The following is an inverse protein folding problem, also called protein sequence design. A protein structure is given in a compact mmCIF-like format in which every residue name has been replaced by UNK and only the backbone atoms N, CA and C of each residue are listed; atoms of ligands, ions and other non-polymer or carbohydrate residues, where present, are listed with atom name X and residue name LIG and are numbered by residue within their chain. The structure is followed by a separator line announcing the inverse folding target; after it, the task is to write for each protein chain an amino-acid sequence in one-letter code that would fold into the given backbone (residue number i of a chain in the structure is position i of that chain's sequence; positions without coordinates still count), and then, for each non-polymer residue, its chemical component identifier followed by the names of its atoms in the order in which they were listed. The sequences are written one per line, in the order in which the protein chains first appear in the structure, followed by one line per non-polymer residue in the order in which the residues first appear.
data_IF_820921381364
#
_entry.id   IF_820921381364
#
_cell.length_a   1.000
_cell.length_b   1.000
_cell.length_c   1.000
_cell.angle_alpha   90.00
_cell.angle_beta   90.00
_cell.angle_gamma   90.00
#
_symmetry.space_group_name_H-M   'P 1'
#
loop_
_entity.id
_entity.type
_entity.pdbx_description
1 polymer ?
#
# COMPACT_ATOMS: atom_id res chain seq x y z
N UNK A 1 -3.22 29.76 -3.97
CA UNK A 1 -3.93 28.80 -3.00
C UNK A 1 -5.78 28.43 -3.86
N UNK A 2 -5.73 27.54 -4.34
CA UNK A 2 -6.96 27.07 -4.82
C UNK A 2 -7.65 27.17 -3.43
N UNK A 3 -8.96 28.35 -3.60
CA UNK A 3 -10.24 28.06 -2.55
C UNK A 3 -10.03 26.74 -1.92
N UNK A 4 -10.53 26.55 -0.63
CA UNK A 4 -10.79 25.44 -0.21
C UNK A 4 -12.31 24.69 -0.85
N UNK A 5 -12.57 23.57 -0.90
CA UNK A 5 -13.52 22.84 -1.63
C UNK A 5 -14.07 21.90 -0.36
N UNK A 6 -15.34 21.90 -0.09
CA UNK A 6 -15.76 20.57 0.86
C UNK A 6 -15.55 19.46 0.08
N UNK A 7 -14.61 18.89 1.24
CA UNK A 7 -14.30 17.13 0.92
C UNK A 7 -15.38 16.38 2.12
N UNK A 8 -15.98 15.33 0.98
CA UNK A 8 -16.41 14.15 1.27
C UNK A 8 -15.94 12.89 1.86
N UNK A 9 -15.81 12.08 3.16
CA UNK A 9 -15.44 10.71 3.30
C UNK A 9 -16.48 9.48 3.84
N UNK A 10 -16.89 8.60 2.78
CA UNK A 10 -17.20 7.68 3.35
C UNK A 10 -16.87 6.49 3.86
N UNK A 11 -17.32 6.24 4.70
CA UNK A 11 -16.75 5.04 5.80
C UNK A 11 -15.59 6.07 7.15
N UNK A 12 -16.26 5.49 8.32
CA UNK A 12 -15.44 6.03 9.71
C UNK A 12 -14.59 5.11 10.30
N UNK A 13 -14.35 4.52 9.44
CA UNK A 13 -13.25 3.52 10.11
C UNK A 13 -11.68 4.05 10.11
N UNK A 14 -10.55 3.26 10.42
CA UNK A 14 -9.05 3.83 10.85
C UNK A 14 -8.62 4.73 9.23
N UNK A 15 -8.89 4.15 8.19
CA UNK A 15 -8.70 4.65 7.00
C UNK A 15 -9.19 6.32 6.88
N UNK A 16 -10.70 6.03 6.46
CA UNK A 16 -11.70 7.39 6.64
C UNK A 16 -11.49 8.45 7.41
N UNK A 17 -11.39 8.11 8.89
CA UNK A 17 -10.99 9.24 9.49
C UNK A 17 -9.38 9.93 9.36
N UNK A 18 -8.27 9.00 9.20
CA UNK A 18 -7.13 9.81 8.83
C UNK A 18 -7.35 10.47 7.74
N UNK A 19 -7.95 9.78 6.45
CA UNK A 19 -8.10 10.80 5.62
C UNK A 19 -9.02 12.10 5.82
N UNK A 20 -9.63 11.88 6.51
CA UNK A 20 -10.58 13.32 6.81
C UNK A 20 -9.56 14.14 7.73
N UNK A 21 -8.83 14.22 8.50
CA UNK A 21 -8.17 14.45 9.50
C UNK A 21 -6.70 15.15 8.57
N UNK A 22 -6.13 14.18 7.56
CA UNK A 22 -5.72 15.01 6.38
C UNK A 22 -6.14 16.21 5.39
N UNK A 23 -7.25 15.83 5.22
CA UNK A 23 -7.91 16.80 4.34
C UNK A 23 -8.16 18.58 5.17
N UNK A 24 -8.56 18.11 6.34
CA UNK A 24 -9.26 18.84 7.22
C UNK A 24 -7.72 19.90 7.51
N UNK A 25 -6.66 19.10 8.03
CA UNK A 25 -5.72 19.91 8.65
C UNK A 25 -4.53 20.49 6.95
N UNK A 26 -5.02 20.20 5.88
CA UNK A 26 -5.14 21.04 4.81
C UNK A 26 -5.91 22.40 4.22
N UNK A 27 -6.77 22.61 5.39
CA UNK A 27 -7.92 23.65 5.34
C UNK A 27 -9.07 22.95 4.72
N UNK A 28 -9.22 22.17 4.57
CA UNK A 28 -10.72 21.90 3.79
C UNK A 28 -11.80 21.85 4.88
N UNK A 29 -12.73 21.99 4.41
CA UNK A 29 -14.44 21.92 5.09
C UNK A 29 -14.32 19.88 4.89
N UNK A 30 -14.70 19.48 6.12
CA UNK A 30 -14.97 17.57 5.92
C UNK A 30 -15.98 17.22 6.07
N UNK A 31 -16.66 16.67 5.31
CA UNK A 31 -18.15 15.44 5.97
C UNK A 31 -17.13 14.08 5.84
N UNK A 32 -17.22 13.51 7.60
CA UNK A 32 -17.26 11.77 7.55
C UNK A 32 -18.54 11.47 7.49
N UNK A 33 -19.19 10.64 6.96
CA UNK A 33 -20.30 9.64 6.49
C UNK A 33 -20.11 8.21 6.63
N UNK A 34 -20.86 7.36 7.65
CA UNK A 34 -20.95 6.28 7.71
C UNK A 34 -22.15 5.80 8.57
N UNK A 35 -22.68 4.63 7.70
CA UNK A 35 -23.77 4.59 8.70
C UNK A 35 -23.61 3.57 9.97
N UNK A 36 -23.09 3.31 10.21
CA UNK A 36 -22.86 3.62 11.77
C UNK A 36 -22.25 4.27 12.98
N UNK A 37 -23.40 4.62 13.95
CA UNK A 37 -23.01 5.62 14.88
C UNK A 37 -21.93 5.16 15.14
N UNK A 38 -22.41 4.08 15.48
CA UNK A 38 -20.32 3.81 16.64
C UNK A 38 -19.21 3.98 15.66
N UNK A 39 -19.81 3.68 14.99
CA UNK A 39 -18.10 4.18 13.63
C UNK A 39 -17.97 5.69 13.97
N UNK A 40 -18.81 6.46 13.73
CA UNK A 40 -18.59 7.80 13.85
C UNK A 40 -18.34 8.37 15.40
N UNK A 41 -18.88 7.51 16.04
CA UNK A 41 -17.89 8.08 17.56
C UNK A 41 -16.55 7.52 17.85
N UNK A 42 -15.95 6.47 17.39
CA UNK A 42 -15.00 5.92 17.54
C UNK A 42 -13.79 7.24 16.83
N UNK A 43 -14.78 7.64 15.13
CA UNK A 43 -13.88 8.36 14.41
C UNK A 43 -13.43 9.63 15.18
N UNK A 44 -14.73 10.20 16.00
CA UNK A 44 -14.31 11.44 16.60
C UNK A 44 -13.67 11.46 18.09
N UNK A 45 -13.56 10.00 18.77
CA UNK A 45 -12.50 9.25 19.80
C UNK A 45 -11.06 9.77 19.04
N UNK A 46 -11.00 8.75 18.59
CA UNK A 46 -9.74 9.09 17.57
C UNK A 46 -9.16 10.37 17.42
N UNK A 47 -9.96 10.98 16.56
CA UNK A 47 -9.60 12.47 16.45
C UNK A 47 -9.14 13.51 17.36
N UNK A 48 -9.89 13.46 17.90
CA UNK A 48 -9.46 14.25 19.69
C UNK A 48 -8.21 13.65 20.47
N UNK A 49 -7.94 12.25 20.11
CA UNK A 49 -7.01 11.73 20.57
C UNK A 49 -5.88 12.16 19.95
N UNK A 50 -5.59 12.04 18.55
CA UNK A 50 -4.34 12.58 17.74
C UNK A 50 -4.59 14.33 17.72
N UNK A 51 -5.34 14.98 17.85
CA UNK A 51 -5.08 16.17 18.09
C UNK A 51 -4.28 16.42 19.39
N UNK A 52 -4.64 15.96 20.35
CA UNK A 52 -4.42 16.21 21.71
C UNK A 52 -2.94 16.04 21.56
N UNK A 53 -2.78 14.95 20.69
CA UNK A 53 -1.24 14.53 20.98
C UNK A 53 -0.11 15.33 20.00
N UNK A 54 -0.99 16.16 19.17
CA UNK A 54 -0.07 16.55 18.21
C UNK A 54 -0.23 17.82 18.78
N UNK A 55 -0.50 18.38 19.26
CA UNK A 55 -0.60 19.75 20.59
C UNK A 55 0.84 19.43 21.64
N UNK A 56 0.65 18.55 22.16
CA UNK A 56 1.27 18.17 23.49
C UNK A 56 2.78 17.96 22.86
N UNK A 57 3.33 17.74 21.51
CA UNK A 57 4.02 17.13 20.75
C UNK A 57 4.69 18.59 20.28
N UNK A 58 3.90 19.55 20.61
CA UNK A 58 4.19 21.03 19.78
C UNK A 58 3.81 21.20 18.25
N UNK A 59 3.45 20.31 17.85
CA UNK A 59 3.34 20.24 16.32
C UNK A 59 2.41 21.26 15.35
N UNK A 60 1.33 21.56 17.16
CA UNK A 60 0.00 22.35 16.44
C UNK A 60 -0.42 23.04 17.64
N UNK A 61 -0.78 24.01 17.83
CA UNK A 61 -1.52 25.24 18.98
C UNK A 61 -2.56 24.50 19.26
N UNK A 62 -3.16 24.87 20.32
CA UNK A 62 -4.43 24.04 20.73
C UNK A 62 -5.85 25.49 19.60
N UNK A 63 -5.87 26.06 19.19
CA UNK A 63 -6.61 27.47 18.85
C UNK A 63 -6.36 26.38 17.20
N UNK A 64 -5.31 26.53 16.81
CA UNK A 64 -5.44 25.36 15.51
C UNK A 64 -6.13 24.45 15.65
N UNK A 65 -5.65 23.18 16.17
CA UNK A 65 -6.33 21.95 16.59
C UNK A 65 -7.85 22.33 16.74
N UNK A 66 -8.34 23.04 17.19
CA UNK A 66 -9.78 23.41 17.59
C UNK A 66 -10.65 23.64 16.37
N UNK A 67 -9.81 24.71 15.59
CA UNK A 67 -10.14 25.30 14.36
C UNK A 67 -10.12 23.73 13.04
N UNK A 68 -9.46 23.19 13.23
CA UNK A 68 -9.07 21.94 11.84
C UNK A 68 -10.37 21.23 13.08
N UNK A 69 -10.45 20.51 13.87
CA UNK A 69 -11.35 19.76 14.69
C UNK A 69 -13.20 20.80 14.48
N UNK A 70 -13.05 21.88 13.95
CA UNK A 70 -14.29 22.28 13.90
C UNK A 70 -14.95 22.15 12.51
N UNK A 71 -13.58 21.69 11.28
CA UNK A 71 -13.69 21.71 9.99
C UNK A 71 -14.13 20.11 9.62
N UNK A 72 -14.49 19.06 10.53
CA UNK A 72 -15.01 18.06 10.40
C UNK A 72 -16.39 17.52 10.93
N UNK A 73 -17.20 17.36 10.14
CA UNK A 73 -18.65 17.37 10.60
C UNK A 73 -18.77 15.63 10.25
N UNK A 74 -19.47 15.03 11.42
CA UNK A 74 -19.62 13.45 11.14
C UNK A 74 -21.58 13.72 10.49
N UNK A 75 -21.28 13.19 10.05
CA UNK A 75 -22.78 12.39 9.31
C UNK A 75 -23.24 11.33 9.43
N UNK A 76 -24.68 11.34 9.42
CA UNK A 76 -25.41 10.08 9.17
C UNK A 76 -26.05 9.85 8.49
N UNK A 77 -26.52 10.54 7.00
CA UNK A 77 -27.02 10.87 5.86
C UNK A 77 -26.58 10.69 4.80
N UNK A 78 -26.37 9.90 4.48
CA UNK A 78 -25.45 10.39 2.76
C UNK A 78 -25.40 11.50 2.11
N UNK A 79 -26.99 11.93 2.15
CA UNK A 79 -27.11 13.54 1.52
C UNK A 79 -26.36 14.45 2.01
N UNK A 80 -26.04 14.47 3.40
CA UNK A 80 -24.64 15.35 4.15
C UNK A 80 -23.91 15.59 2.97
N UNK A 81 -23.30 14.97 2.34
CA UNK A 81 -21.79 14.80 1.07
C UNK A 81 -22.29 15.60 -0.26
N UNK A 82 -23.71 16.03 0.10
CA UNK A 82 -24.16 16.84 -1.15
C UNK A 82 -23.37 18.27 -0.99
N UNK A 83 -22.65 19.26 -2.40
CA UNK A 83 -21.79 20.48 -2.52
C UNK A 83 -20.28 19.83 -2.62
N UNK A 84 -19.96 18.49 -2.23
CA UNK A 84 -18.61 17.79 -2.03
C UNK A 84 -17.84 18.15 -3.42
N UNK A 85 -16.79 19.05 -3.27
CA UNK A 85 -16.11 18.53 -4.52
C UNK A 85 -15.71 17.56 -4.99
N UNK A 86 -14.75 16.75 -3.98
CA UNK A 86 -14.38 15.35 -4.15
C UNK A 86 -14.83 14.51 -2.95
N UNK A 87 -15.45 12.91 -3.20
CA UNK A 87 -15.74 12.14 -2.16
C UNK A 87 -14.79 10.95 -2.39
N UNK A 88 -14.10 10.54 -1.14
CA UNK A 88 -13.17 9.47 -1.26
C UNK A 88 -13.59 8.59 0.07
N UNK A 89 -14.13 7.17 -0.55
CA UNK A 89 -14.95 6.00 -0.34
C UNK A 89 -13.41 4.97 0.37
N UNK A 90 -13.42 4.89 2.12
CA UNK A 90 -12.91 3.96 2.70
C UNK A 90 -14.13 3.46 3.62
N UNK A 91 -14.89 2.58 3.25
CA UNK A 91 -15.81 1.56 3.38
C UNK A 91 -14.91 -0.27 3.65
N UNK A 92 -15.69 -0.97 3.72
CA UNK A 92 -15.24 -2.03 3.64
C UNK A 92 -14.92 -2.83 2.29
N UNK A 93 -14.09 -3.17 2.68
CA UNK A 93 -13.29 -3.88 0.86
C UNK A 93 -14.00 -5.12 0.45
N UNK A 94 -15.23 -4.44 -0.02
CA UNK A 94 -16.10 -5.54 -0.75
C UNK A 94 -16.81 -5.07 -1.92
N UNK A 95 -16.35 -4.91 -3.48
CA UNK A 95 -16.91 -4.72 -4.35
C UNK A 95 -18.33 -4.49 -4.60
N UNK A 96 -19.25 -5.38 -3.70
CA UNK A 96 -20.88 -5.31 -4.30
C UNK A 96 -21.19 -3.99 -3.57
N UNK A 97 -20.54 -3.96 -2.18
CA UNK A 97 -20.71 -2.63 -1.18
C UNK A 97 -20.17 -1.31 -1.60
N UNK A 98 -19.32 -1.44 -2.22
CA UNK A 98 -18.53 -0.50 -3.27
C UNK A 98 -19.69 0.03 -4.30
N UNK A 99 -20.04 -0.57 -5.47
CA UNK A 99 -20.67 -0.51 -6.38
C UNK A 99 -21.61 0.24 -5.38
N UNK A 100 -22.60 -0.61 -4.79
CA UNK A 100 -23.93 0.28 -4.59
C UNK A 100 -23.89 1.68 -3.94
N UNK A 101 -22.97 1.83 -3.02
CA UNK A 101 -21.99 3.26 -2.51
C UNK A 101 -22.10 4.56 -3.85
N UNK A 102 -21.10 3.72 -4.81
CA UNK A 102 -21.05 4.91 -5.79
C UNK A 102 -21.99 5.27 -6.39
N UNK A 103 -22.95 3.92 -6.82
CA UNK A 103 -24.17 4.30 -7.50
C UNK A 103 -25.04 4.95 -6.76
N UNK A 104 -25.16 5.34 -5.58
CA UNK A 104 -26.12 6.17 -4.28
C UNK A 104 -25.27 7.71 -4.24
N UNK A 105 -24.13 7.84 -4.44
CA UNK A 105 -23.14 8.88 -4.32
C UNK A 105 -23.40 9.55 -5.77
N UNK A 106 -23.74 8.93 -6.52
CA UNK A 106 -23.62 9.59 -7.82
C UNK A 106 -24.96 10.26 -7.48
N UNK A 107 -25.96 10.03 -7.23
CA UNK A 107 -27.33 10.95 -7.48
C UNK A 107 -27.06 12.20 -6.54
N UNK A 108 -26.39 12.04 -5.90
CA UNK A 108 -26.69 13.04 -4.44
C UNK A 108 -25.63 14.20 -4.54
N UNK A 109 -24.25 13.65 -5.41
CA UNK A 109 -23.26 14.95 -5.66
C UNK A 109 -22.85 15.44 -6.90
N UNK A 110 -23.00 16.67 -7.15
CA UNK A 110 -22.81 17.55 -8.47
C UNK A 110 -22.01 16.78 -9.43
N UNK A 111 -22.09 17.13 -10.80
CA UNK A 111 -21.65 16.05 -11.81
C UNK A 111 -19.91 16.00 -11.71
N UNK A 112 -20.13 16.69 -10.99
CA UNK A 112 -18.16 17.87 -11.59
C UNK A 112 -17.59 17.35 -10.11
N UNK A 113 -18.16 16.70 -9.36
CA UNK A 113 -17.81 16.09 -8.10
C UNK A 113 -16.62 14.97 -8.36
N UNK A 114 -15.69 14.56 -7.96
CA UNK A 114 -15.10 13.77 -8.42
C UNK A 114 -15.30 12.34 -6.77
N UNK A 115 -15.44 11.17 -7.62
CA UNK A 115 -15.36 10.26 -6.87
C UNK A 115 -14.58 9.22 -6.61
N UNK A 116 -13.93 9.00 -5.44
CA UNK A 116 -12.62 8.42 -5.42
C UNK A 116 -12.60 6.97 -4.70
N UNK A 117 -12.03 6.31 -4.75
CA UNK A 117 -11.99 4.79 -3.79
C UNK A 117 -10.58 4.81 -3.08
N UNK A 118 -10.88 4.56 -1.58
CA UNK A 118 -9.33 4.01 -1.45
C UNK A 118 -9.06 2.65 -1.08
N UNK A 119 -9.84 1.91 -2.03
CA UNK A 119 -9.44 0.33 -2.52
C UNK A 119 -7.76 0.39 -2.46
N UNK A 120 -7.50 -0.56 -1.93
CA UNK A 120 -6.33 -1.46 -1.59
C UNK A 120 -5.82 -2.38 -2.89
N UNK A 121 -7.27 -3.21 -3.70
CA UNK A 121 -6.88 -4.76 -4.31
C UNK A 121 -8.18 -4.15 -5.14
N UNK A 122 -9.10 -3.92 -5.11
CA UNK A 122 -10.26 -4.21 -6.08
C UNK A 122 -10.24 -3.01 -7.62
N UNK A 123 -10.57 -3.84 -8.13
CA UNK A 123 -10.35 -2.97 -9.73
C UNK A 123 -11.27 -1.24 -9.21
N UNK A 124 -10.25 -0.57 -9.92
CA UNK A 124 -11.07 0.44 -9.90
C UNK A 124 -12.20 0.80 -10.89
N UNK A 125 -12.23 0.30 -11.73
CA UNK A 125 -12.57 0.11 -12.98
C UNK A 125 -14.23 -0.35 -13.13
N UNK A 126 -13.85 -1.89 -11.91
CA UNK A 126 -15.12 -2.06 -11.37
C UNK A 126 -16.14 -1.62 -10.86
N UNK A 127 -15.40 -0.49 -10.15
CA UNK A 127 -15.95 0.73 -8.70
C UNK A 127 -16.52 1.23 -9.81
N UNK A 128 -16.12 2.01 -10.76
CA UNK A 128 -16.92 2.94 -11.98
C UNK A 128 -17.70 2.35 -12.77
N UNK A 129 -18.07 1.28 -12.92
CA UNK A 129 -18.94 0.68 -13.27
C UNK A 129 -20.09 0.61 -13.12
N UNK A 130 -20.65 0.75 -11.63
CA UNK A 130 -21.44 1.20 -11.09
C UNK A 130 -22.16 2.37 -11.60
N UNK A 131 -21.48 3.80 -12.06
CA UNK A 131 -21.65 4.93 -11.93
C UNK A 131 -22.40 5.12 -14.03
N UNK A 132 -23.01 5.84 -13.63
CA UNK A 132 -23.18 6.63 -15.76
C UNK A 132 -22.19 7.26 -15.62
N UNK A 133 -21.38 8.62 -14.91
CA UNK A 133 -20.33 9.09 -15.30
C UNK A 133 -19.58 8.25 -14.88
N UNK A 134 -19.05 7.74 -15.59
CA UNK A 134 -17.54 6.55 -15.14
C UNK A 134 -16.37 7.60 -15.16
N UNK A 135 -15.83 8.75 -15.85
CA UNK A 135 -14.72 9.63 -16.12
C UNK A 135 -14.46 10.26 -15.17
N UNK A 136 -15.46 10.58 -14.00
CA UNK A 136 -15.04 11.19 -12.64
C UNK A 136 -14.56 9.90 -11.82
N UNK A 137 -14.67 8.91 -12.03
CA UNK A 137 -14.14 8.10 -10.82
C UNK A 137 -12.68 7.65 -10.96
N UNK A 138 -11.45 8.09 -9.92
CA UNK A 138 -10.33 7.54 -9.45
C UNK A 138 -10.20 6.41 -8.36
N UNK A 139 -9.09 6.09 -8.60
CA UNK A 139 -8.63 5.38 -7.31
C UNK A 139 -7.68 6.29 -6.30
N UNK A 140 -7.59 6.58 -5.43
CA UNK A 140 -6.39 7.48 -4.41
C UNK A 140 -6.78 6.87 -2.94
N UNK A 141 -5.39 5.88 -3.09
CA UNK A 141 -5.00 4.90 -2.51
C UNK A 141 -4.20 5.34 -1.48
N UNK A 142 -4.64 5.72 -0.38
CA UNK A 142 -3.78 6.08 0.83
C UNK A 142 -3.49 4.73 2.16
N UNK A 143 -1.75 4.70 2.41
CA UNK A 143 -1.61 3.95 3.12
C UNK A 143 -1.79 4.15 4.86
N UNK A 144 -1.91 2.86 5.21
CA UNK A 144 -2.29 3.68 6.62
C UNK A 144 -0.87 3.32 7.97
N UNK A 145 -0.74 4.10 8.66
CA UNK A 145 -2.07 5.25 8.61
C UNK A 145 -1.92 6.50 7.91
N UNK A 146 -2.97 6.69 7.83
CA UNK A 146 -3.30 8.23 5.96
C UNK A 146 -2.27 9.26 6.80
N UNK A 147 -2.65 9.76 7.82
CA UNK A 147 -1.98 11.15 8.56
C UNK A 147 -0.35 10.68 8.54
N UNK A 148 0.30 9.60 8.45
CA UNK A 148 1.52 9.25 8.87
C UNK A 148 2.39 9.28 7.44
N UNK A 149 1.92 8.66 6.84
CA UNK A 149 2.81 8.14 5.79
C UNK A 149 2.24 9.12 4.27
N UNK A 150 3.67 9.26 3.83
CA UNK A 150 3.80 10.16 2.61
C UNK A 150 3.09 9.74 1.41
N UNK A 151 3.22 8.54 0.83
CA UNK A 151 2.43 8.32 -0.22
C UNK A 151 1.37 7.94 -0.11
N UNK A 152 0.50 8.53 -1.86
CA UNK A 152 -0.33 7.96 -2.12
C UNK A 152 -0.01 7.88 -3.51
N UNK A 153 -1.07 6.70 -3.83
CA UNK A 153 -1.14 6.14 -5.20
C UNK A 153 -2.69 6.81 -5.71
N UNK A 154 -2.60 7.05 -6.86
CA UNK A 154 -3.63 7.81 -8.04
C UNK A 154 -3.40 6.87 -8.92
N UNK A 155 -5.14 6.14 -9.13
CA UNK A 155 -5.20 5.13 -9.83
C UNK A 155 -6.23 5.28 -10.83
N UNK A 156 -5.74 6.32 -12.38
CA UNK A 156 -7.17 6.39 -13.40
C UNK A 156 -7.39 5.23 -13.64
N UNK A 157 -8.82 4.84 -13.52
CA UNK A 157 -9.43 3.59 -14.05
C UNK A 157 -9.25 4.17 -15.73
N UNK A 158 -9.60 3.11 -16.29
CA UNK A 158 -9.76 3.17 -17.86
C UNK A 158 -10.65 4.44 -18.65
N UNK A 159 -11.52 4.02 -17.77
CA UNK A 159 -12.22 5.28 -18.26
C UNK A 159 -12.36 7.06 -17.38
N UNK A 160 -11.57 6.85 -16.43
CA UNK A 160 -11.11 8.26 -16.20
C UNK A 160 -10.54 9.23 -16.80
N UNK A 161 -11.05 10.20 -16.94
CA UNK A 161 -10.73 11.78 -17.93
C UNK A 161 -9.17 12.16 -17.09
N UNK A 162 -8.47 12.33 -17.82
CA UNK A 162 -7.40 12.85 -17.26
C UNK A 162 -7.43 14.28 -16.57
N UNK A 163 -8.16 15.34 -16.79
CA UNK A 163 -8.69 16.39 -15.89
C UNK A 163 -9.10 15.57 -14.47
N UNK A 164 -10.01 14.98 -14.46
CA UNK A 164 -9.76 14.06 -12.99
C UNK A 164 -9.01 13.19 -12.40
N UNK A 165 -7.54 13.11 -13.14
CA UNK A 165 -6.42 12.70 -12.68
C UNK A 165 -5.77 13.69 -11.94
N UNK A 166 -5.71 14.84 -13.32
CA UNK A 166 -4.76 15.81 -12.44
C UNK A 166 -5.62 16.52 -11.59
N UNK A 167 -6.43 16.98 -11.77
CA UNK A 167 -7.28 17.75 -10.28
C UNK A 167 -7.30 16.91 -9.21
N UNK A 168 -6.86 16.01 -8.85
CA UNK A 168 -6.98 14.62 -7.63
C UNK A 168 -5.84 14.32 -7.41
N UNK A 169 -4.67 14.42 -7.98
CA UNK A 169 -3.34 14.52 -7.81
C UNK A 169 -3.05 15.84 -7.47
N UNK A 170 -3.34 16.98 -8.08
CA UNK A 170 -2.92 18.12 -7.33
C UNK A 170 -3.61 18.57 -6.58
N UNK A 171 -4.69 18.52 -6.09
CA UNK A 171 -5.26 17.98 -4.47
C UNK A 171 -4.71 17.54 -3.32
N UNK A 172 -4.29 16.31 -3.92
CA UNK A 172 -3.60 15.43 -2.66
C UNK A 172 -2.33 15.75 -2.44
N UNK A 173 -1.48 16.35 -3.33
CA UNK A 173 -0.12 16.88 -3.42
C UNK A 173 -0.35 17.81 -2.28
N UNK A 174 -1.17 19.11 -2.71
CA UNK A 174 -1.59 20.13 -1.63
C UNK A 174 -1.56 19.43 -0.06
N UNK A 175 -2.28 18.25 0.22
CA UNK A 175 -2.08 18.00 1.61
C UNK A 175 -0.90 17.85 2.21
N UNK A 176 0.40 18.35 1.21
CA UNK A 176 1.37 17.83 1.81
C UNK A 176 1.64 16.15 1.02
N UNK A 177 0.74 15.66 0.89
CA UNK A 177 1.40 14.23 0.35
C UNK A 177 2.48 13.94 -0.91
N UNK A 178 2.87 12.98 -1.08
CA UNK A 178 3.68 12.33 -2.22
C UNK A 178 2.97 11.52 -3.11
N UNK A 179 2.47 12.28 -3.93
CA UNK A 179 1.65 11.02 -5.05
C UNK A 179 2.52 10.83 -6.60
N UNK A 180 2.12 9.60 -7.02
CA UNK A 180 2.62 8.46 -7.92
C UNK A 180 1.64 7.79 -8.59
N UNK A 181 1.96 8.19 -10.00
CA UNK A 181 0.36 7.26 -10.74
C UNK A 181 0.33 6.06 -10.80
N UNK A 182 -0.19 5.04 -10.62
CA UNK A 182 -0.16 3.69 -10.92
C UNK A 182 -1.58 3.38 -12.17
N UNK A 183 -0.87 2.10 -12.85
CA UNK A 183 -2.03 1.75 -13.25
C UNK A 183 -3.21 1.13 -12.56
N UNK A 184 -4.16 0.75 -12.98
CA UNK A 184 -5.54 0.14 -12.39
C UNK A 184 -5.60 -1.51 -12.26
N UNK A 185 -4.47 -2.14 -12.10
CA UNK A 185 -3.57 -3.48 -11.87
C UNK A 185 -3.77 -3.89 -10.69
N UNK A 186 -4.29 -5.25 -10.75
CA UNK A 186 -3.61 -5.45 -9.08
C UNK A 186 -2.55 -5.58 -8.33
N UNK A 187 -2.78 -5.16 -7.20
CA UNK A 187 -2.13 -4.66 -6.07
C UNK A 187 -1.37 -3.50 -6.24
N UNK A 188 -1.89 -2.41 -7.81
CA UNK A 188 -0.87 -1.82 -8.06
C UNK A 188 0.47 -1.42 -8.35
N UNK A 189 1.10 -0.16 -7.42
CA UNK A 189 2.80 -0.53 -7.52
C UNK A 189 3.05 -1.36 -6.07
N UNK A 190 2.81 -0.87 -4.94
CA UNK A 190 3.50 -1.37 -3.81
C UNK A 190 3.16 -2.60 -3.67
N UNK A 191 1.60 -2.73 -3.40
CA UNK A 191 1.17 -4.14 -3.21
C UNK A 191 1.41 -5.22 -3.93
N UNK A 192 2.26 -4.95 -5.38
CA UNK A 192 2.97 -5.60 -6.42
C UNK A 192 4.17 -6.00 -5.63
N UNK A 193 4.75 -5.03 -5.97
CA UNK A 193 6.08 -5.04 -6.20
C UNK A 193 6.49 -5.84 -4.92
N UNK A 194 6.28 -5.42 -3.74
CA UNK A 194 6.22 -5.56 -1.98
C UNK A 194 6.36 -7.22 -2.31
N UNK A 195 5.47 -7.81 -2.68
CA UNK A 195 5.29 -9.29 -2.82
C UNK A 195 6.50 -10.27 -2.27
N UNK A 196 7.74 -10.50 -3.50
CA UNK A 196 8.62 -11.19 -3.20
C UNK A 196 9.19 -10.38 -1.86
N UNK A 197 9.26 -9.83 -1.24
CA UNK A 197 9.89 -9.44 -0.06
C UNK A 197 9.21 -10.17 1.21
N UNK A 198 8.08 -10.73 1.14
CA UNK A 198 7.62 -11.36 2.06
C UNK A 198 7.53 -13.33 1.37
N UNK A 199 7.09 -13.11 -0.18
CA UNK A 199 6.61 -14.69 -0.66
C UNK A 199 8.04 -15.40 -0.43
N UNK A 200 9.38 -14.58 -0.84
CA UNK A 200 10.58 -15.27 -1.39
C UNK A 200 11.62 -15.51 0.60
N UNK A 201 11.21 -14.46 1.48
CA UNK A 201 11.63 -14.90 2.53
C UNK A 201 10.73 -16.18 3.11
N UNK A 202 9.47 -16.19 2.88
CA UNK A 202 8.98 -17.54 3.42
C UNK A 202 9.34 -18.69 3.05
N UNK A 203 10.18 -18.96 1.26
CA UNK A 203 9.98 -19.30 0.58
C UNK A 203 11.57 -20.47 1.10
N UNK A 204 12.59 -19.40 1.22
CA UNK A 204 14.17 -19.31 1.87
C UNK A 204 13.58 -20.37 2.84
N UNK A 205 12.81 -19.70 4.33
CA UNK A 205 12.57 -20.56 5.49
C UNK A 205 11.81 -21.76 4.90
N UNK A 206 11.02 -22.10 4.24
CA UNK A 206 10.44 -23.27 4.13
C UNK A 206 11.57 -24.77 3.54
N UNK A 207 12.10 -24.11 2.76
CA UNK A 207 13.32 -24.54 2.17
C UNK A 207 14.38 -25.30 3.21
N UNK A 208 14.59 -24.62 4.36
CA UNK A 208 15.29 -24.92 5.78
C UNK A 208 16.77 -24.24 5.29
N UNK A 209 16.57 -22.98 4.53
CA UNK A 209 18.12 -22.25 3.97
C UNK A 209 18.47 -21.60 5.63
N UNK A 210 18.08 -20.81 5.93
CA UNK A 210 17.98 -19.94 6.91
C UNK A 210 16.35 -19.51 7.79
N UNK A 211 17.10 -19.46 8.83
CA UNK A 211 15.87 -19.32 9.94
C UNK A 211 15.34 -18.26 9.47
N UNK A 212 13.99 -17.94 10.61
CA UNK A 212 13.38 -16.78 10.60
C UNK A 212 14.71 -15.03 11.51
N UNK A 213 15.11 -15.66 12.12
CA UNK A 213 16.10 -14.64 12.48
C UNK A 213 16.88 -14.20 11.88
N UNK A 214 17.85 -15.49 10.66
CA UNK A 214 18.77 -14.73 10.09
C UNK A 214 18.06 -14.21 8.40
N UNK A 215 16.97 -14.70 7.90
CA UNK A 215 16.23 -13.76 7.24
C UNK A 215 15.93 -12.45 7.36
N UNK A 216 15.55 -11.82 8.52
CA UNK A 216 15.18 -10.67 9.06
C UNK A 216 16.27 -10.15 9.16
N UNK A 217 17.56 -10.66 9.97
CA UNK A 217 18.89 -9.76 10.34
C UNK A 217 19.76 -9.80 8.65
N UNK A 218 19.68 -10.46 7.91
CA UNK A 218 20.53 -10.31 6.85
C UNK A 218 19.45 -9.23 5.76
N UNK A 219 18.24 -8.43 5.89
CA UNK A 219 17.53 -7.67 4.96
C UNK A 219 17.96 -6.48 6.05
N UNK A 220 17.77 -6.43 7.22
CA UNK A 220 18.26 -5.16 8.42
C UNK A 220 19.41 -5.10 8.26
N UNK A 221 20.33 -6.17 8.05
CA UNK A 221 22.09 -5.46 8.70
C UNK A 221 22.95 -5.29 6.96
N UNK A 222 22.33 -5.43 6.16
CA UNK A 222 23.10 -5.61 4.86
C UNK A 222 22.27 -4.57 3.89
N UNK A 223 20.81 -4.90 3.93
CA UNK A 223 19.86 -4.13 2.71
C UNK A 223 19.49 -2.84 3.45
N UNK A 224 19.79 -2.72 5.00
CA UNK A 224 19.34 -1.67 5.56
C UNK A 224 18.03 -1.32 5.83
N UNK A 225 16.71 -2.42 5.66
CA UNK A 225 15.52 -2.32 5.74
C UNK A 225 15.33 -2.08 7.36
N UNK A 226 14.66 -1.20 7.48
CA UNK A 226 14.22 -1.14 8.89
C UNK A 226 12.94 -1.87 9.89
N UNK A 227 12.95 -3.46 9.19
CA UNK A 227 12.13 -4.36 9.94
C UNK A 227 12.52 -5.88 8.79
N UNK A 228 13.18 -6.73 8.87
CA UNK A 228 12.70 -7.39 8.29
C UNK A 228 11.24 -8.55 7.88
N UNK A 229 11.57 -9.18 6.31
CA UNK A 229 10.00 -9.69 6.27
C UNK A 229 8.93 -10.29 7.40
N UNK A 230 9.54 -11.23 8.28
CA UNK A 230 8.80 -11.60 9.48
C UNK A 230 8.34 -10.77 10.33
N UNK A 231 9.22 -9.90 10.84
CA UNK A 231 9.32 -8.66 11.61
C UNK A 231 8.05 -7.54 11.01
N UNK A 232 7.85 -7.34 9.76
CA UNK A 232 7.04 -6.71 9.31
C UNK A 232 5.76 -7.44 9.00
N UNK A 233 5.40 -8.98 8.63
CA UNK A 233 4.47 -9.87 8.55
C UNK A 233 3.68 -9.47 9.87
N UNK A 234 4.74 -9.40 10.95
CA UNK A 234 3.83 -9.82 12.07
C UNK A 234 3.42 -8.36 12.81
N UNK A 235 3.98 -7.11 12.31
CA UNK A 235 3.56 -5.96 12.34
C UNK A 235 2.27 -5.41 12.00
N UNK A 236 2.12 -6.05 10.40
CA UNK A 236 1.18 -5.49 9.65
C UNK A 236 0.06 -6.39 10.10
N UNK A 237 0.16 -7.69 10.36
CA UNK A 237 -0.72 -8.88 10.83
C UNK A 237 -0.69 -9.72 9.24
N UNK A 238 -0.75 -11.45 10.25
CA UNK A 238 -0.58 -12.09 8.75
C UNK A 238 -1.61 -12.58 8.59
N UNK A 239 -2.89 -12.24 9.24
CA UNK A 239 -4.32 -12.21 8.14
C UNK A 239 -4.45 -11.25 6.88
N UNK A 240 -3.94 -10.08 7.26
CA UNK A 240 -4.08 -8.77 6.39
C UNK A 240 -2.82 -9.00 5.39
N UNK A 241 -1.66 -9.72 5.58
CA UNK A 241 -0.74 -10.36 4.76
C UNK A 241 -1.11 -11.03 3.71
N UNK A 242 -1.72 -12.18 4.50
CA UNK A 242 -2.45 -13.01 3.51
C UNK A 242 -3.26 -12.93 2.74
N UNK A 243 -4.50 -12.58 3.50
CA UNK A 243 -5.55 -12.01 1.89
C UNK A 243 -5.08 -10.98 1.32
N UNK A 244 -4.07 -9.97 1.56
CA UNK A 244 -3.44 -9.24 0.32
C UNK A 244 -2.80 -9.93 -0.74
N UNK A 245 -1.58 -11.32 -0.12
CA UNK A 245 -1.18 -11.90 -1.39
C UNK A 245 -2.05 -12.65 -2.16
N UNK A 246 -3.17 -13.50 -1.06
CA UNK A 246 -4.36 -14.37 -1.80
C UNK A 246 -4.53 -13.47 -3.25
N UNK A 247 -5.26 -12.27 -2.69
CA UNK A 247 -6.20 -11.43 -3.45
C UNK A 247 -5.61 -10.95 -4.82
N UNK A 248 -4.14 -10.85 -4.65
CA UNK A 248 -3.47 -10.34 -5.74
C UNK A 248 -2.98 -11.72 -6.87
N UNK A 249 -2.28 -12.62 -5.87
CA UNK A 249 -2.62 -14.03 -6.74
C UNK A 249 -4.01 -14.41 -7.70
N UNK A 250 -5.06 -14.08 -6.85
CA UNK A 250 -6.27 -14.69 -7.86
C UNK A 250 -6.48 -13.63 -8.80
N UNK A 251 -6.23 -12.69 -8.34
CA UNK A 251 -6.47 -11.74 -9.45
C UNK A 251 -5.13 -11.13 -10.52
N UNK A 252 -4.02 -12.14 -10.44
CA UNK A 252 -3.26 -12.05 -11.34
C UNK A 252 -3.29 -13.62 -12.27
N UNK A 253 -4.59 -13.80 -12.16
CA UNK A 253 -4.93 -14.92 -12.91
C UNK A 253 -3.80 -16.76 -12.29
N UNK A 254 -3.66 -16.27 -10.83
CA UNK A 254 -2.86 -17.66 -9.97
C UNK A 254 -1.84 -17.56 -10.89
N UNK A 255 -0.91 -16.51 -11.55
CA UNK A 255 0.71 -16.64 -11.60
C UNK A 255 1.72 -16.99 -10.24
N UNK A 256 2.43 -17.64 -10.20
CA UNK A 256 3.49 -18.32 -9.59
C UNK A 256 3.70 -17.43 -8.80
N UNK A 257 4.45 -16.39 -9.40
CA UNK A 257 5.25 -14.85 -8.69
C UNK A 257 4.64 -14.98 -7.68
N UNK A 258 3.27 -14.56 -7.49
CA UNK A 258 2.75 -14.40 -6.29
C UNK A 258 1.45 -15.00 -5.69
N UNK A 259 2.19 -16.39 -6.07
CA UNK A 259 1.51 -17.67 -5.07
C UNK A 259 1.67 -17.40 -3.66
N UNK A 260 0.56 -17.16 -2.42
CA UNK A 260 0.81 -17.44 -1.49
C UNK A 260 1.46 -18.83 -1.17
N UNK A 261 2.16 -19.03 0.03
CA UNK A 261 2.72 -20.18 1.01
C UNK A 261 1.93 -20.86 1.90
N UNK A 262 1.94 -21.82 2.16
CA UNK A 262 1.24 -22.60 3.22
C UNK A 262 1.27 -22.73 4.62
N UNK A 263 2.69 -21.94 4.76
CA UNK A 263 2.76 -20.96 5.86
C UNK A 263 2.25 -20.19 6.42
N UNK A 264 2.59 -19.12 4.92
CA UNK A 264 1.32 -18.03 5.47
C UNK A 264 0.06 -18.50 5.54
N UNK A 265 -0.58 -19.46 5.13
CA UNK A 265 -1.80 -19.80 4.96
C UNK A 265 -2.23 -19.86 6.82
N UNK A 266 -1.19 -21.78 7.18
CA UNK A 266 -0.90 -21.74 8.47
C UNK A 266 -1.50 -21.11 9.71
N UNK A 267 -0.42 -20.04 9.30
CA UNK A 267 -0.16 -18.79 10.58
C UNK A 267 -1.74 -18.07 10.54
N UNK A 268 -2.54 -17.87 9.46
CA UNK A 268 -4.05 -17.46 9.22
C UNK A 268 -4.69 -17.77 9.51
N UNK A 269 -4.91 -18.96 9.58
CA UNK A 269 -5.99 -20.44 9.93
C UNK A 269 -5.59 -20.59 11.61
N UNK A 270 -4.81 -20.37 11.63
CA UNK A 270 -4.54 -20.50 13.45
C UNK A 270 -4.61 -19.34 14.02
N UNK A 271 -5.00 -18.08 14.17
CA UNK A 271 -5.48 -16.73 14.34
C UNK A 271 -3.82 -16.41 14.75
N UNK A 272 -2.41 -16.70 14.55
CA UNK A 272 -1.36 -16.06 15.12
C UNK A 272 -1.34 -15.13 13.85
N UNK A 273 -1.70 -14.22 14.28
CA UNK A 273 -1.98 -12.79 13.98
C UNK A 273 -0.64 -11.59 13.52
N UNK A 274 0.58 -12.58 14.65
CA UNK A 274 1.91 -11.59 14.98
C UNK A 274 1.32 -10.59 16.19
N UNK A 275 1.98 -9.50 16.23
CA UNK A 275 1.93 -8.83 17.74
C UNK A 275 0.46 -8.39 18.03
N UNK A 276 -0.55 -8.36 17.51
CA UNK A 276 -2.04 -8.02 17.52
C UNK A 276 -2.62 -9.12 18.08
N UNK A 277 -1.80 -10.14 17.87
CA UNK A 277 -2.63 -11.82 18.78
C UNK A 277 -1.62 -12.28 19.56
N UNK A 278 -0.64 -11.62 19.99
CA UNK A 278 0.75 -11.75 20.90
C UNK A 278 1.32 -12.92 20.31
N UNK A 279 1.16 -13.56 19.33
CA UNK A 279 2.21 -14.94 18.32
C UNK A 279 1.64 -14.39 16.75
N UNK A 280 2.68 -14.62 16.33
CA UNK A 280 2.92 -15.16 15.21
C UNK A 280 4.32 -15.61 14.64
N UNK A 281 5.18 -14.97 13.63
CA UNK A 281 6.31 -15.57 13.41
C UNK A 281 7.10 -15.64 14.53
N UNK A 282 7.07 -14.78 15.32
CA UNK A 282 7.60 -14.51 16.49
C UNK A 282 6.83 -14.59 17.94
N UNK A 283 7.13 -14.48 18.85
CA UNK A 283 6.51 -14.85 20.28
C UNK A 283 6.85 -13.40 20.60
N UNK A 284 5.46 -13.16 21.03
CA UNK A 284 5.70 -11.59 21.60
C UNK A 284 5.41 -12.03 23.32
N UNK A 285 5.08 -12.94 23.63
CA UNK A 285 4.92 -12.78 25.11
C UNK A 285 6.31 -12.07 26.28
N UNK A 286 6.24 -11.52 27.40
CA UNK A 286 7.01 -10.92 28.16
C UNK A 286 8.25 -11.48 28.69
N UNK A 287 8.28 -13.04 28.41
CA UNK A 287 9.10 -14.34 28.96
C UNK A 287 9.44 -14.56 27.28
N UNK A 288 8.92 -14.07 26.40
CA UNK A 288 9.38 -15.05 25.29
C UNK A 288 11.03 -14.21 24.45
N UNK A 289 12.02 -15.26 24.43
CA UNK A 289 13.59 -14.93 24.17
C UNK A 289 13.39 -14.60 22.21
N UNK A 290 14.25 -13.97 21.81
CA UNK A 290 13.87 -13.73 20.79
C UNK A 290 15.10 -14.60 19.57
N UNK A 291 14.90 -14.97 18.63
CA UNK A 291 15.99 -16.26 18.12
C UNK A 291 17.33 -15.05 18.09
N UNK A 292 18.26 -15.71 18.32
CA UNK A 292 19.78 -15.12 17.60
C UNK A 292 19.72 -15.75 16.28
N UNK A 293 20.26 -14.44 15.03
CA UNK A 293 20.48 -14.57 13.83
C UNK A 293 21.96 -15.66 13.83
N UNK A 294 22.50 -16.55 13.30
CA UNK A 294 23.99 -16.84 12.48
C UNK A 294 24.78 -15.48 12.34
N UNK A 295 26.11 -16.76 12.41
CA UNK A 295 27.21 -15.40 12.00
C UNK A 295 27.29 -15.58 10.75
N UNK A 296 27.05 -16.54 10.07
CA UNK A 296 27.22 -16.95 8.76
C UNK A 296 26.98 -16.10 7.60
N UNK A 297 28.17 -15.17 7.39
CA UNK A 297 28.01 -13.94 6.52
C UNK A 297 27.64 -14.19 4.77
N UNK A 298 27.77 -15.58 4.68
CA UNK A 298 27.99 -16.15 3.46
C UNK A 298 26.26 -16.61 3.12
N UNK A 299 25.67 -17.07 4.13
CA UNK A 299 24.23 -17.86 4.00
C UNK A 299 23.53 -16.11 4.09
N UNK A 300 23.58 -14.95 5.19
CA UNK A 300 22.73 -14.25 4.96
C UNK A 300 23.35 -12.76 3.91
N UNK A 301 24.05 -13.08 2.80
CA UNK A 301 24.82 -12.58 2.01
C UNK A 301 23.59 -13.36 0.35
N UNK A 302 23.55 -14.36 0.37
CA UNK A 302 23.16 -14.96 -0.25
C UNK A 302 21.62 -14.89 0.28
N UNK A 303 20.65 -14.88 1.10
CA UNK A 303 19.18 -14.67 1.79
C UNK A 303 19.27 -13.10 1.29
N UNK A 304 19.63 -12.32 1.21
CA UNK A 304 19.53 -10.77 0.62
C UNK A 304 19.60 -10.64 -0.53
N UNK A 305 21.04 -11.17 -1.50
CA UNK A 305 20.83 -11.40 -2.60
C UNK A 305 19.64 -11.53 -3.51
N UNK A 306 19.38 -12.82 -2.86
CA UNK A 306 17.35 -13.51 -3.41
C UNK A 306 16.47 -12.69 -3.04
N UNK A 307 16.79 -12.36 -2.04
CA UNK A 307 15.22 -11.62 -1.91
C UNK A 307 15.27 -10.27 -2.79
N UNK A 308 16.32 -9.28 -2.81
CA UNK A 308 17.11 -8.50 -3.33
C UNK A 308 16.30 -8.38 -4.91
N UNK A 309 17.12 -9.32 -5.36
CA UNK A 309 17.42 -9.89 -6.93
C UNK A 309 15.67 -9.79 -7.34
N UNK A 310 14.53 -10.25 -6.00
CA UNK A 310 13.34 -10.88 -6.72
C UNK A 310 12.51 -9.64 -6.61
N UNK A 311 12.39 -8.79 -6.25
CA UNK A 311 11.90 -7.34 -5.66
C UNK A 311 12.09 -6.53 -6.91
N UNK A 312 13.82 -6.48 -7.36
CA UNK A 312 13.91 -5.72 -8.20
C UNK A 312 13.56 -6.11 -9.84
N UNK A 313 13.20 -7.70 -9.86
CA UNK A 313 12.96 -8.20 -11.05
C UNK A 313 11.31 -8.01 -11.31
N UNK A 314 10.83 -7.46 -10.35
CA UNK A 314 9.31 -7.18 -9.78
C UNK A 314 8.95 -5.74 -10.41
N UNK A 315 9.93 -4.83 -9.78
CA UNK A 315 10.12 -3.75 -10.31
C UNK A 315 10.48 -2.93 -11.98
N UNK A 316 10.74 -3.86 -12.41
CA UNK A 316 11.32 -4.07 -13.74
C UNK A 316 10.25 -4.50 -14.47
N UNK A 317 9.19 -5.44 -13.83
CA UNK A 317 8.28 -6.07 -15.06
C UNK A 317 7.12 -4.96 -14.77
N UNK A 318 7.57 -4.28 -13.67
CA UNK A 318 6.02 -2.79 -13.19
C UNK A 318 6.84 -1.97 -14.22
N UNK A 319 7.61 -1.84 -14.65
CA UNK A 319 8.05 -0.86 -16.00
C UNK A 319 7.80 -1.11 -17.25
N UNK A 320 8.43 -2.63 -17.82
CA UNK A 320 8.09 -3.11 -18.58
C UNK A 320 6.62 -3.00 -19.07
N UNK A 321 5.73 -3.41 -17.96
CA UNK A 321 4.06 -3.27 -18.12
C UNK A 321 3.71 -2.07 -17.94
N UNK A 322 4.16 -1.10 -18.14
CA UNK A 322 3.70 0.35 -17.93
C UNK A 322 2.64 -0.04 -17.03
N UNK A 323 3.18 -0.36 -15.48
CA UNK A 323 2.17 -0.16 -14.28
C UNK A 323 2.24 1.50 -13.36
N UNK A 324 3.30 1.95 -14.04
CA UNK A 324 4.24 3.17 -13.26
C UNK A 324 5.67 3.46 -14.25
N UNK A 325 5.37 4.62 -13.90
CA UNK A 325 7.25 5.47 -14.57
C UNK A 325 8.43 5.01 -13.71
N UNK A 326 9.24 4.98 -14.07
CA UNK A 326 10.19 4.74 -13.74
C UNK A 326 10.27 5.37 -12.18
N UNK A 327 10.39 6.59 -12.24
CA UNK A 327 10.37 7.55 -10.58
C UNK A 327 8.98 7.57 -9.88
N UNK A 328 8.17 7.15 -10.75
CA UNK A 328 6.91 6.96 -9.37
C UNK A 328 7.02 5.37 -8.67
N UNK A 329 7.67 4.43 -9.37
CA UNK A 329 8.24 3.08 -8.63
C UNK A 329 9.19 3.30 -7.40
N UNK A 330 10.59 3.97 -7.95
CA UNK A 330 11.24 4.18 -6.67
C UNK A 330 10.64 5.26 -5.48
N UNK A 331 9.54 6.34 -5.85
CA UNK A 331 8.98 6.99 -4.86
C UNK A 331 8.11 6.09 -4.38
N UNK A 332 7.56 4.92 -4.71
CA UNK A 332 6.38 4.48 -4.26
C UNK A 332 6.85 3.63 -3.21
N UNK A 333 8.30 2.77 -3.58
CA UNK A 333 8.95 1.51 -2.42
C UNK A 333 9.61 2.46 -1.29
N UNK A 334 10.02 3.51 -2.09
CA UNK A 334 11.02 4.20 -0.61
C UNK A 334 10.10 5.08 0.39
N UNK A 335 8.58 5.36 -0.10
CA UNK A 335 8.04 6.58 0.70
C UNK A 335 6.81 5.84 0.98
N UNK A 336 6.20 4.78 -0.18
CA UNK A 336 4.82 3.76 0.34
C UNK A 336 5.80 2.63 1.24
N UNK A 337 6.41 2.22 1.49
CA UNK A 337 7.33 0.97 2.63
C UNK A 337 8.54 1.02 3.15
N UNK A 338 8.80 2.75 3.23
CA UNK A 338 10.08 2.46 3.74
C UNK A 338 11.69 2.25 3.16
N UNK A 339 11.60 1.56 1.89
CA UNK A 339 12.53 1.06 1.50
C UNK A 339 14.07 1.93 1.22
N UNK A 340 15.05 1.32 1.69
CA UNK A 340 16.18 2.12 2.18
C UNK A 340 16.75 2.61 1.07
N UNK A 341 16.03 2.05 -0.29
CA UNK A 341 16.70 3.11 -1.35
C UNK A 341 15.82 2.27 -2.59
N UNK A 342 15.58 2.76 -3.65
CA UNK A 342 14.56 2.90 -4.57
C UNK A 342 15.09 1.44 -5.33
N UNK A 343 14.87 0.52 -5.93
CA UNK A 343 14.83 -0.78 -6.60
C UNK A 343 15.54 -0.87 -7.78
N UNK A 344 15.35 -0.03 -9.01
CA UNK A 344 15.76 0.35 -10.49
C UNK A 344 17.34 1.13 -10.14
N UNK A 345 17.14 2.00 -9.25
CA UNK A 345 18.43 2.67 -8.66
C UNK A 345 19.42 1.02 -7.97
N UNK A 346 18.63 0.72 -6.78
CA UNK A 346 19.63 -0.62 -6.32
C UNK A 346 19.98 -1.58 -7.69
N UNK A 347 19.52 -1.95 -8.67
CA UNK A 347 19.83 -2.85 -9.71
C UNK A 347 21.10 -2.25 -10.62
N UNK A 348 21.09 -0.51 -10.94
CA UNK A 348 22.27 -0.31 -11.26
C UNK A 348 23.43 -0.53 -10.60
N UNK A 349 23.45 -0.11 -9.24
CA UNK A 349 24.46 -0.14 -8.09
C UNK A 349 25.06 -1.64 -8.07
N UNK A 350 24.40 -2.95 -7.95
CA UNK A 350 24.87 -4.08 -8.23
C UNK A 350 25.43 -4.31 -9.39
N UNK A 351 24.74 -3.72 -10.26
CA UNK A 351 24.65 -4.37 -11.91
C UNK A 351 23.49 -5.06 -12.58
N UNK A 352 23.24 -4.57 -13.65
CA UNK A 352 21.67 -4.80 -14.21
C UNK A 352 22.06 -6.69 -14.57
N UNK A 353 23.07 -6.87 -15.10
CA UNK A 353 23.60 -8.32 -15.46
C UNK A 353 23.48 -9.45 -14.33
N UNK A 354 24.30 -8.52 -13.44
CA UNK A 354 24.50 -10.04 -11.65
C UNK A 354 22.86 -10.53 -11.34
N UNK A 355 21.63 -9.19 -11.52
CA UNK A 355 20.62 -8.86 -11.09
C UNK A 355 20.09 -10.05 -12.20
N UNK A 356 19.69 -9.94 -13.21
CA UNK A 356 19.33 -10.96 -14.25
C UNK A 356 20.06 -12.52 -13.95
N UNK A 357 21.84 -12.58 -13.91
CA UNK A 357 22.19 -13.93 -13.99
C UNK A 357 21.94 -15.03 -12.86
N UNK A 358 21.64 -13.92 -11.72
CA UNK A 358 20.64 -14.34 -10.43
C UNK A 358 19.37 -15.21 -10.42
N UNK A 359 18.30 -14.30 -10.96
CA UNK A 359 16.97 -14.72 -11.71
C UNK A 359 16.84 -15.90 -12.41
N UNK A 360 17.77 -15.34 -13.64
CA UNK A 360 18.59 -16.81 -14.65
C UNK A 360 18.23 -18.01 -13.63
N UNK A 361 19.42 -17.79 -13.32
CA UNK A 361 20.06 -19.39 -12.17
C UNK A 361 19.21 -19.59 -11.45
N UNK A 362 18.42 -18.95 -10.35
CA UNK A 362 17.06 -19.58 -9.88
C UNK A 362 15.86 -19.85 -10.51
N UNK A 363 15.35 -19.33 -11.47
CA UNK A 363 14.62 -20.10 -12.79
C UNK A 363 15.36 -21.42 -13.13
N UNK A 364 16.74 -21.45 -13.68
CA UNK A 364 17.22 -22.90 -13.48
C UNK A 364 17.25 -24.34 -12.79
N UNK A 365 17.47 -23.34 -11.77
CA UNK A 365 17.60 -24.71 -10.37
C UNK A 365 16.12 -25.23 -9.97
N UNK A 366 15.24 -24.09 -10.31
CA UNK A 366 13.63 -24.74 -9.75
C UNK A 366 12.69 -24.96 -10.38
N UNK A 367 13.05 -24.34 -12.02
CA UNK A 367 12.06 -24.87 -12.83
C UNK A 367 10.28 -24.15 -12.56
N UNK A 368 10.92 -23.32 -11.83
CA UNK A 368 9.14 -22.57 -11.67
C UNK A 368 9.10 -21.02 -12.05
N UNK A 369 8.13 -20.90 -12.45
CA UNK A 369 7.89 -19.57 -13.02
C UNK A 369 8.00 -18.28 -11.93
N UNK A 370 7.65 -18.46 -10.72
CA UNK A 370 8.02 -17.54 -9.90
C UNK A 370 9.41 -17.23 -9.90
N UNK A 371 10.16 -17.50 -9.99
CA UNK A 371 11.66 -16.80 -10.91
C UNK A 371 11.76 -16.72 -12.51
N UNK A 372 10.73 -16.04 -13.12
CA UNK A 372 10.84 -15.83 -14.70
C UNK A 372 11.23 -14.78 -14.51
N UNK A 373 12.40 -14.38 -15.56
CA UNK A 373 13.22 -12.78 -15.31
C UNK A 373 12.11 -12.24 -16.39
N UNK A 374 12.16 -10.81 -16.00
CA UNK A 374 11.14 -9.54 -16.67
C UNK A 374 12.02 -9.24 -18.16
N UNK A 375 11.34 -9.53 -18.71
CA UNK A 375 11.71 -9.45 -20.66
C UNK A 375 12.74 -7.53 -20.41
N UNK A 376 12.30 -6.94 -19.84
CA UNK A 376 13.17 -5.74 -19.55
C UNK A 376 14.36 -5.99 -18.92
N UNK A 377 14.64 -6.44 -17.87
CA UNK A 377 15.82 -7.22 -17.32
C UNK A 377 16.47 -7.60 -17.81
N UNK A 378 15.82 -8.76 -18.90
CA UNK A 378 17.02 -9.56 -20.18
C UNK A 378 17.55 -8.68 -21.09
N UNK A 379 16.43 -7.72 -21.61
CA UNK A 379 16.99 -7.36 -22.38
C UNK A 379 18.62 -5.96 -22.21
N UNK A 380 17.94 -5.31 -21.07
CA UNK A 380 18.91 -4.51 -20.36
C UNK A 380 20.49 -5.26 -20.21
N UNK A 381 20.23 -6.53 -19.80
CA UNK A 381 21.65 -6.90 -19.05
C UNK A 381 22.32 -7.38 -20.60
N UNK A 382 21.51 -7.78 -21.25
CA UNK A 382 22.39 -7.93 -22.95
C UNK A 382 22.90 -6.99 -23.29
N UNK A 383 22.26 -5.73 -23.36
CA UNK A 383 22.59 -4.27 -23.65
C UNK A 383 23.61 -3.50 -22.95
N UNK A 384 23.83 -4.08 -21.52
CA UNK A 384 24.67 -3.50 -20.81
C UNK A 384 23.82 -2.19 -20.44
N UNK A 385 22.77 -2.05 -20.20
CA UNK A 385 22.12 -1.10 -19.79
C UNK A 385 21.88 -0.56 -18.47
N UNK A 386 21.35 0.39 -18.20
CA UNK A 386 21.38 1.00 -17.01
C UNK A 386 19.38 1.65 -17.14
N UNK A 387 19.07 1.56 -15.93
CA UNK A 387 17.72 2.33 -15.46
C UNK A 387 17.73 4.27 -15.42
N UNK A 388 18.62 4.38 -14.81
CA UNK A 388 19.22 5.91 -14.80
C UNK A 388 20.60 5.96 -15.34
#
# INVERSE_FOLDING_TARGET
MEQPIKIGVAGAGAMGTGIAQVAAMAGHNVVIFDSFETSLGRSKTILDSDFAKLVSKGKLDDAKATSIRNAITHASSLDELEGCGMVIEAVVENLEVKKKLFAELETIVDEHCILATNTSSLPVIAIAAACKYRSRVVGIHFFNPAAIMPLVEIIPAFTTEESVYQNAKALVDSWGKVTVKAKDTPGFIVNRIARPFYGEAIKIYEEGIASIADIDHAMRSIGGFRMGPFELMDMIGNDINFSVTETVWKQMFYDARYRPSITQQRLFEAGLYGRKSGRGYYDYAETATKPEPTADDRKLQYVFNRILCMLINEAADALYLAIASRDDIETAMTKGVNYPKGLLRWADEIGVSKVCDTIERLHADYLDDRYRPSLLLKKMAAEHGRFF
#
